data_IF_737986389392
#
_entry.id   IF_737986389392
#
_cell.length_a   1.000
_cell.length_b   1.000
_cell.length_c   1.000
_cell.angle_alpha   90.00
_cell.angle_beta   90.00
_cell.angle_gamma   90.00
#
_symmetry.space_group_name_H-M   'P 1'
#
loop_
_entity.id
_entity.type
_entity.pdbx_description
1 polymer ?
#
# COMPACT_ATOMS: atom_id res chain seq x y z
N UNK A 1 -12.85 -1.31 -28.52
CA UNK A 1 -13.22 -2.44 -27.98
C UNK A 1 -14.39 -3.25 -28.85
N UNK A 2 -14.52 -3.94 -28.54
CA UNK A 2 -15.60 -4.92 -29.40
C UNK A 2 -16.88 -5.08 -28.53
N UNK A 3 -18.17 -5.02 -29.48
CA UNK A 3 -19.12 -4.68 -28.67
C UNK A 3 -19.71 -6.02 -27.65
N UNK A 4 -19.17 -7.07 -27.91
CA UNK A 4 -19.46 -8.10 -27.12
C UNK A 4 -18.70 -7.92 -25.40
N UNK A 5 -17.42 -7.09 -25.75
CA UNK A 5 -17.00 -6.92 -24.26
C UNK A 5 -17.74 -5.83 -23.78
N UNK A 6 -18.56 -4.82 -24.04
CA UNK A 6 -19.26 -3.85 -23.30
C UNK A 6 -20.47 -4.38 -23.07
N UNK A 7 -21.22 -5.29 -23.84
CA UNK A 7 -22.18 -6.44 -23.75
C UNK A 7 -22.51 -7.02 -22.41
N UNK A 8 -21.14 -7.93 -22.77
CA UNK A 8 -20.66 -8.59 -21.04
C UNK A 8 -20.58 -8.12 -19.76
N UNK A 9 -20.29 -6.66 -20.07
CA UNK A 9 -20.20 -5.94 -19.21
C UNK A 9 -21.29 -5.53 -18.23
N UNK A 10 -22.30 -4.89 -19.13
CA UNK A 10 -23.29 -4.11 -18.62
C UNK A 10 -24.48 -5.22 -18.20
N UNK A 11 -24.22 -6.52 -18.35
CA UNK A 11 -24.59 -7.77 -18.08
C UNK A 11 -24.69 -8.41 -16.51
N UNK A 12 -23.20 -7.90 -16.08
CA UNK A 12 -22.12 -8.58 -15.17
C UNK A 12 -21.65 -9.32 -15.51
N UNK A 13 -21.45 -10.04 -16.27
CA UNK A 13 -20.68 -11.01 -16.36
C UNK A 13 -19.08 -10.76 -16.76
N UNK A 14 -18.56 -9.45 -17.44
CA UNK A 14 -17.20 -9.04 -16.86
C UNK A 14 -17.08 -8.72 -15.26
N UNK A 15 -16.09 -8.98 -14.39
CA UNK A 15 -16.19 -8.28 -13.45
C UNK A 15 -16.47 -7.01 -13.18
N UNK A 16 -17.11 -6.21 -12.69
CA UNK A 16 -17.13 -4.64 -12.00
C UNK A 16 -16.00 -4.79 -11.61
N UNK A 17 -15.38 -3.83 -11.76
CA UNK A 17 -14.19 -3.01 -10.97
C UNK A 17 -14.86 -2.44 -9.65
N UNK A 18 -14.89 -3.55 -8.51
CA UNK A 18 -15.83 -3.03 -7.09
C UNK A 18 -14.83 -1.72 -6.95
N UNK A 19 -15.50 -0.63 -6.83
CA UNK A 19 -15.40 0.52 -6.23
C UNK A 19 -14.81 0.14 -4.92
N UNK A 20 -13.82 0.73 -4.88
CA UNK A 20 -12.36 0.71 -3.63
C UNK A 20 -13.38 1.54 -2.22
N UNK A 21 -13.42 0.64 -1.31
CA UNK A 21 -13.93 1.80 -0.02
C UNK A 21 -13.23 3.49 -0.14
N UNK A 22 -14.58 4.22 0.03
CA UNK A 22 -13.69 5.59 -0.10
C UNK A 22 -12.90 6.18 0.56
N UNK A 23 -12.91 5.78 1.91
CA UNK A 23 -11.90 6.12 2.57
C UNK A 23 -10.29 5.61 2.33
N UNK A 24 -10.33 5.23 0.94
CA UNK A 24 -8.97 4.61 0.27
C UNK A 24 -8.93 5.37 -1.37
N UNK A 25 -7.59 5.85 -0.79
CA UNK A 25 -6.89 6.98 -2.13
C UNK A 25 -5.29 5.97 -2.59
N UNK A 26 -5.36 6.12 -3.94
CA UNK A 26 -4.58 5.30 -4.73
C UNK A 26 -3.78 6.69 -5.28
N UNK A 27 -2.44 6.60 -5.59
CA UNK A 27 -1.72 7.00 -6.36
C UNK A 27 -1.67 6.88 -8.21
N UNK A 28 -1.48 7.85 -8.94
CA UNK A 28 -1.13 7.60 -10.20
C UNK A 28 -0.18 6.11 -10.61
N UNK A 29 -1.15 5.13 -11.36
CA UNK A 29 -0.47 4.56 -11.84
C UNK A 29 -0.13 3.01 -10.76
N UNK A 30 -0.18 3.23 -9.80
CA UNK A 30 -0.53 1.99 -8.48
C UNK A 30 -1.16 1.19 -8.64
N UNK A 31 -1.39 -0.11 -9.02
CA UNK A 31 -2.38 -0.76 -9.16
C UNK A 31 -1.37 -2.57 -9.76
N UNK A 32 -2.10 -3.39 -8.94
CA UNK A 32 -2.72 -4.85 -9.85
C UNK A 32 -4.16 -5.39 -8.19
N UNK A 33 -4.54 -5.85 -8.50
CA UNK A 33 -5.69 -7.00 -7.53
C UNK A 33 -6.14 -5.98 -6.49
N UNK A 34 -6.02 -4.88 -6.27
CA UNK A 34 -6.93 -4.18 -5.21
C UNK A 34 -8.17 -4.30 -5.71
N UNK A 35 -9.31 -4.89 -4.39
CA UNK A 35 -10.42 -4.92 -4.49
C UNK A 35 -11.09 -4.46 -3.33
N UNK A 36 -12.44 -3.98 -3.22
CA UNK A 36 -12.94 -3.43 -1.98
C UNK A 36 -12.73 -4.83 -0.94
N UNK A 37 -12.52 -6.13 -0.88
CA UNK A 37 -11.88 -7.40 -0.44
C UNK A 37 -10.47 -7.25 -0.15
N UNK A 38 -9.57 -6.55 -0.39
CA UNK A 38 -8.54 -5.92 0.22
C UNK A 38 -8.15 -5.35 1.81
N UNK A 39 -9.77 -4.58 2.21
CA UNK A 39 -9.81 -3.65 2.98
C UNK A 39 -10.56 -4.14 4.30
N UNK A 40 -9.79 -4.27 5.06
CA UNK A 40 -10.82 -5.14 6.39
C UNK A 40 -11.29 -3.97 7.50
N UNK A 41 -12.67 -3.19 7.38
CA UNK A 41 -12.94 -1.98 8.04
C UNK A 41 -12.23 -1.15 7.89
N UNK A 42 -12.07 -0.25 6.56
CA UNK A 42 -11.46 0.59 6.30
C UNK A 42 -12.98 1.60 6.41
N UNK A 43 -12.26 2.42 7.10
CA UNK A 43 -13.53 3.79 7.38
C UNK A 43 -12.37 5.33 7.21
N UNK A 44 -13.07 6.32 7.56
CA UNK A 44 -12.50 7.35 7.67
C UNK A 44 -11.73 7.92 9.07
N UNK A 45 -11.70 6.78 10.01
CA UNK A 45 -10.81 6.66 11.30
C UNK A 45 -9.17 6.06 10.97
N UNK A 46 -9.77 5.32 10.04
CA UNK A 46 -8.62 4.50 9.66
C UNK A 46 -8.48 4.34 8.31
N UNK A 47 -7.89 5.44 7.59
CA UNK A 47 -8.11 5.21 5.63
C UNK A 47 -6.96 4.63 5.49
N UNK A 48 -7.17 4.06 4.31
CA UNK A 48 -5.62 3.67 3.53
C UNK A 48 -4.94 4.50 2.77
N UNK A 49 -3.82 5.09 2.45
CA UNK A 49 -3.48 5.92 1.72
C UNK A 49 -2.17 5.19 1.06
N UNK A 50 -2.09 5.00 -0.58
CA UNK A 50 -0.91 4.38 -1.17
C UNK A 50 -0.98 5.59 -2.22
N UNK A 51 0.74 5.52 -2.35
CA UNK A 51 1.83 6.35 -3.23
C UNK A 51 0.86 5.85 -5.06
N UNK A 52 1.94 6.85 -5.57
CA UNK A 52 1.85 6.21 -7.53
C UNK A 52 2.90 5.42 -7.43
N UNK A 53 2.77 4.61 -8.71
CA UNK A 53 3.65 3.41 -8.89
C UNK A 53 4.09 2.16 -8.38
N UNK A 54 2.85 1.63 -7.46
CA UNK A 54 2.99 0.79 -6.51
C UNK A 54 2.33 -0.36 -6.91
N UNK A 55 3.13 -1.74 -7.00
CA UNK A 55 2.74 -3.21 -7.55
C UNK A 55 2.28 -4.00 -6.40
N UNK A 56 0.92 -4.00 -5.94
CA UNK A 56 0.24 -4.99 -5.02
C UNK A 56 0.02 -6.18 -6.11
N UNK A 57 0.31 -6.93 -5.16
CA UNK A 57 0.01 -8.73 -5.50
C UNK A 57 -1.58 -8.98 -5.21
N UNK A 58 -1.86 -10.01 -5.56
CA UNK A 58 -2.72 -10.35 -5.06
C UNK A 58 -3.21 -10.76 -3.89
N UNK A 59 -4.20 -10.85 -3.02
CA UNK A 59 -4.65 -11.60 -1.91
C UNK A 59 -3.94 -10.53 -0.46
N UNK A 60 -3.43 -9.52 -0.96
CA UNK A 60 -3.07 -8.63 -0.13
C UNK A 60 -4.23 -7.97 0.55
N UNK A 61 -4.22 -7.97 2.36
CA UNK A 61 -5.03 -7.48 3.05
C UNK A 61 -4.38 -6.69 3.77
N UNK A 62 -5.42 -5.34 4.23
CA UNK A 62 -4.88 -4.37 5.09
C UNK A 62 -6.11 -4.09 6.02
N UNK A 63 -5.50 -4.66 7.02
CA UNK A 63 -6.11 -4.50 8.83
C UNK A 63 -7.19 -2.97 9.09
N UNK A 64 -7.55 -2.52 8.80
CA UNK A 64 -7.86 -1.02 9.28
C UNK A 64 -7.98 -0.71 10.43
N UNK A 65 -9.62 -1.44 11.12
CA UNK A 65 -10.00 -1.38 12.56
C UNK A 65 -10.81 -2.14 13.05
N UNK A 66 -10.10 -3.46 13.07
CA UNK A 66 -10.24 -5.06 13.41
C UNK A 66 -9.76 -5.14 15.16
N UNK A 67 -8.80 -4.10 15.71
CA UNK A 67 -8.19 -4.33 17.08
C UNK A 67 -9.75 -4.64 18.05
N UNK A 68 -9.85 -5.73 18.58
CA UNK A 68 -10.35 -5.89 20.23
C UNK A 68 -9.77 -4.99 21.20
N UNK A 69 -10.46 -4.38 22.07
CA UNK A 69 -9.99 -3.62 23.29
C UNK A 69 -9.21 -5.06 24.17
N UNK A 70 -8.17 -4.64 24.98
CA UNK A 70 -7.62 -5.80 25.47
C UNK A 70 -7.23 -5.81 27.29
N UNK A 71 -7.45 -4.26 27.31
CA UNK A 71 -8.08 -3.82 28.49
C UNK A 71 -9.41 -3.80 29.45
N UNK A 72 -10.26 -4.27 28.82
CA UNK A 72 -11.32 -4.51 29.25
C UNK A 72 -11.61 -5.69 29.90
N UNK A 73 -12.93 -6.16 30.38
CA UNK A 73 -12.91 -7.57 31.26
C UNK A 73 -13.05 -8.65 30.25
N UNK A 74 -13.49 -8.04 29.14
CA UNK A 74 -13.45 -9.26 27.75
C UNK A 74 -13.39 -8.56 26.14
N UNK A 75 -12.44 -9.56 25.77
CA UNK A 75 -12.58 -9.28 24.47
C UNK A 75 -13.33 -9.66 23.50
N UNK A 76 -14.80 -10.11 23.73
CA UNK A 76 -15.82 -10.33 23.30
C UNK A 76 -16.39 -9.19 22.61
N UNK A 77 -17.23 -8.65 21.61
CA UNK A 77 -17.98 -8.12 21.37
C UNK A 77 -19.21 -7.90 22.33
N UNK A 78 -19.13 -7.79 23.62
CA UNK A 78 -20.00 -7.87 24.25
C UNK A 78 -20.77 -6.42 24.25
N UNK A 79 -20.42 -5.23 24.32
CA UNK A 79 -20.60 -3.95 24.00
C UNK A 79 -21.45 -3.68 23.04
N UNK A 80 -21.24 -4.00 21.62
CA UNK A 80 -21.64 -4.09 20.27
C UNK A 80 -22.62 -5.11 20.16
N UNK A 81 -22.26 -6.43 20.27
CA UNK A 81 -23.19 -7.73 20.07
C UNK A 81 -24.14 -8.35 20.36
N UNK A 82 -24.27 -7.85 21.99
CA UNK A 82 -25.26 -8.06 22.60
C UNK A 82 -25.85 -7.00 23.38
N UNK A 83 -25.23 -6.60 24.14
CA UNK A 83 -25.51 -5.17 25.13
C UNK A 83 -26.09 -3.87 24.11
N UNK A 84 -25.30 -3.83 22.53
CA UNK A 84 -25.93 -2.78 22.23
C UNK A 84 -25.52 -1.63 22.92
N UNK A 85 -24.76 -1.15 23.42
CA UNK A 85 -24.20 0.11 24.14
C UNK A 85 -23.50 0.69 23.68
N UNK A 86 -22.57 0.04 22.10
CA UNK A 86 -21.48 0.54 21.19
C UNK A 86 -22.26 0.42 19.98
N UNK A 87 -21.70 1.17 18.60
CA UNK A 87 -21.25 0.65 17.64
C UNK A 87 -20.13 -0.48 17.24
N UNK A 88 -20.59 -1.07 16.57
CA UNK A 88 -19.10 -2.08 16.11
C UNK A 88 -17.49 -0.98 15.96
N UNK A 89 -17.72 0.13 15.66
CA UNK A 89 -16.68 1.21 15.13
C UNK A 89 -16.47 2.00 16.53
N UNK A 90 -17.28 1.62 17.65
CA UNK A 90 -17.00 3.05 18.53
C UNK A 90 -16.21 1.19 19.62
N UNK A 91 -16.59 0.34 19.36
CA UNK A 91 -16.15 -0.94 20.27
C UNK A 91 -14.64 -1.62 19.11
N UNK A 92 -14.52 -1.78 18.46
CA UNK A 92 -13.17 -2.08 17.33
C UNK A 92 -11.95 -0.78 17.97
N UNK A 93 -11.00 -1.42 18.34
CA UNK A 93 -9.84 -0.76 17.97
C UNK A 93 -9.09 -0.21 16.39
N UNK A 94 -8.27 1.01 16.54
CA UNK A 94 -7.48 1.11 15.06
C UNK A 94 -6.11 1.69 16.10
N UNK A 95 -4.94 1.72 14.98
CA UNK A 95 -4.18 2.32 15.74
C UNK A 95 -3.85 3.37 14.44
N UNK A 96 -4.88 3.89 13.89
CA UNK A 96 -4.91 5.09 12.85
C UNK A 96 -4.59 4.67 11.30
N UNK A 97 -4.27 5.51 10.28
CA UNK A 97 -4.32 4.95 8.79
C UNK A 97 -3.34 4.08 8.95
N UNK A 98 -3.08 3.09 7.40
CA UNK A 98 -2.03 2.59 6.84
C UNK A 98 -1.90 3.30 5.63
N UNK A 99 -0.20 3.87 5.79
CA UNK A 99 0.08 4.35 4.77
C UNK A 99 1.42 4.13 4.03
N UNK A 100 0.93 3.68 2.49
CA UNK A 100 1.95 3.19 2.00
C UNK A 100 2.61 4.25 0.62
N UNK A 101 3.71 4.42 0.72
CA UNK A 101 4.84 5.31 -0.19
C UNK A 101 4.63 4.96 -1.42
N UNK A 102 5.54 5.74 -2.30
CA UNK A 102 5.35 5.56 -3.98
C UNK A 102 6.60 4.20 -4.38
N UNK A 103 6.45 4.02 -5.41
CA UNK A 103 7.53 2.36 -6.02
C UNK A 103 7.69 1.63 -4.69
N UNK A 104 6.34 1.32 -4.08
CA UNK A 104 6.24 0.20 -3.23
C UNK A 104 6.23 -1.17 -3.75
N UNK A 105 6.38 -2.54 -3.56
CA UNK A 105 5.90 -3.74 -4.02
C UNK A 105 5.61 -4.05 -2.59
N UNK A 106 3.98 -4.68 -2.73
CA UNK A 106 3.62 -5.62 -1.49
C UNK A 106 3.57 -7.12 -2.06
N UNK A 107 4.24 -7.82 -1.80
CA UNK A 107 4.14 -9.79 -2.64
C UNK A 107 2.63 -10.26 -2.18
N UNK A 108 2.29 -11.41 -2.55
CA UNK A 108 0.93 -11.88 -2.63
C UNK A 108 1.02 -12.56 -1.01
N UNK A 109 -0.81 -12.35 -0.73
CA UNK A 109 -1.14 -12.58 0.88
C UNK A 109 0.12 -11.42 1.98
N UNK A 110 0.44 -10.75 1.79
CA UNK A 110 1.04 -10.50 2.86
C UNK A 110 -0.41 -9.53 3.74
N UNK A 111 -0.29 -9.16 4.43
CA UNK A 111 -1.03 -8.55 5.61
C UNK A 111 -0.57 -7.52 6.15
N UNK A 112 -0.93 -5.83 5.97
CA UNK A 112 -0.66 -4.68 6.52
C UNK A 112 -1.29 -4.70 7.34
N UNK A 113 -0.86 -4.28 8.91
CA UNK A 113 -1.48 -3.76 10.04
C UNK A 113 -1.74 -2.46 9.80
N UNK A 114 -3.21 -1.93 10.63
CA UNK A 114 -3.47 -0.53 10.70
C UNK A 114 -2.55 0.40 11.73
N UNK A 115 -2.06 1.57 11.27
CA UNK A 115 -0.92 2.61 11.66
C UNK A 115 0.15 2.03 11.47
N UNK A 116 0.40 1.53 10.87
CA UNK A 116 1.60 1.19 9.77
C UNK A 116 1.76 2.24 8.28
N UNK A 117 3.17 3.20 8.27
CA UNK A 117 3.89 3.58 7.13
C UNK A 117 4.86 2.35 6.69
N UNK A 118 4.54 2.40 5.29
CA UNK A 118 5.78 1.86 4.16
C UNK A 118 6.06 2.97 3.15
N UNK A 119 7.92 3.35 4.03
CA UNK A 119 8.33 3.92 3.16
C UNK A 119 8.21 3.80 1.92
N UNK A 120 8.56 5.04 0.44
CA UNK A 120 9.29 4.81 -0.36
C UNK A 120 9.71 4.07 -0.75
N UNK A 121 9.75 3.28 -2.28
CA UNK A 121 10.87 1.81 -2.52
C UNK A 121 10.91 0.62 -1.69
N UNK A 122 9.86 0.74 -1.16
CA UNK A 122 9.92 -0.55 0.23
C UNK A 122 9.25 -2.18 -0.57
N UNK A 123 9.75 -2.62 -0.32
CA UNK A 123 9.14 -4.18 -0.56
C UNK A 123 9.25 -5.09 0.99
N UNK A 124 7.95 -5.67 0.27
CA UNK A 124 7.31 -5.94 1.39
C UNK A 124 7.10 -7.86 0.74
N UNK A 125 7.85 -8.75 1.28
CA UNK A 125 8.01 -10.38 0.72
C UNK A 125 6.42 -10.84 1.13
N UNK A 126 6.29 -12.00 -0.09
CA UNK A 126 4.85 -12.33 0.31
C UNK A 126 4.47 -13.31 1.35
N UNK A 127 3.43 -13.31 1.59
CA UNK A 127 2.74 -13.98 3.21
C UNK A 127 3.52 -13.11 4.42
N UNK A 128 3.87 -12.10 4.57
CA UNK A 128 4.66 -11.04 5.50
C UNK A 128 3.17 -11.05 6.50
N UNK A 129 3.92 -10.09 7.66
CA UNK A 129 2.34 -9.25 7.96
C UNK A 129 3.62 -8.48 8.96
N UNK A 130 3.27 -7.47 8.03
CA UNK A 130 3.89 -5.85 8.71
C UNK A 130 2.75 -5.41 10.03
N UNK A 131 3.58 -5.30 11.12
CA UNK A 131 3.40 -5.22 12.30
C UNK A 131 3.82 -3.74 12.77
N UNK A 132 4.83 -3.22 11.83
CA UNK A 132 5.35 -2.09 12.38
C UNK A 132 6.03 -1.31 10.88
N UNK A 133 6.44 0.15 10.74
CA UNK A 133 7.15 0.76 9.70
C UNK A 133 7.89 0.29 9.24
N UNK A 134 7.85 0.37 7.76
CA UNK A 134 9.41 -0.53 7.17
C UNK A 134 9.53 1.23 6.22
N UNK A 135 11.00 1.21 6.89
CA UNK A 135 11.97 2.20 6.30
C UNK A 135 11.53 2.61 4.64
N UNK A 136 12.07 3.43 4.05
CA UNK A 136 12.06 3.41 2.24
C UNK A 136 13.28 2.66 2.12
N UNK A 137 13.04 2.33 0.86
CA UNK A 137 13.56 1.23 0.07
C UNK A 137 14.26 -0.19 0.81
N UNK A 138 14.02 -0.50 2.56
CA UNK A 138 13.99 -1.53 3.45
C UNK A 138 13.45 -2.49 2.14
N UNK A 139 13.40 -3.94 2.29
CA UNK A 139 12.86 -5.07 2.38
C UNK A 139 13.18 -5.79 3.12
N UNK A 140 11.74 -6.37 3.69
CA UNK A 140 10.75 -6.98 4.85
C UNK A 140 10.56 -8.07 4.42
N UNK A 141 10.11 -9.11 5.66
CA UNK A 141 10.22 -10.62 5.10
C UNK A 141 9.75 -11.45 6.73
N UNK A 142 8.47 -12.39 6.48
CA UNK A 142 7.96 -12.81 7.36
C UNK A 142 6.75 -12.80 8.43
N UNK A 143 6.73 -13.54 8.95
CA UNK A 143 5.12 -13.40 10.42
C UNK A 143 5.64 -13.19 11.84
N UNK A 144 5.94 -12.88 12.76
CA UNK A 144 6.26 -10.57 12.53
C UNK A 144 7.00 -10.54 11.33
N UNK A 145 6.87 -9.62 10.23
CA UNK A 145 7.89 -9.13 9.19
C UNK A 145 9.17 -8.79 9.85
N UNK A 146 10.15 -8.64 9.34
CA UNK A 146 11.11 -7.98 9.96
C UNK A 146 12.54 -7.77 8.82
N UNK A 147 13.15 -6.94 9.27
CA UNK A 147 13.92 -6.25 8.57
C UNK A 147 14.73 -7.33 7.69
N UNK A 148 15.13 -7.51 6.71
CA UNK A 148 15.54 -8.54 5.50
C UNK A 148 17.23 -7.47 5.56
N UNK A 149 17.38 -6.66 4.10
CA UNK A 149 18.47 -5.72 3.91
C UNK A 149 17.08 -4.32 3.16
N UNK A 150 18.84 -3.03 2.99
CA UNK A 150 18.16 -2.05 2.33
C UNK A 150 17.91 -3.05 0.63
N UNK A 151 17.47 -2.08 -0.75
CA UNK A 151 18.07 -2.07 -1.51
C UNK A 151 19.26 -1.53 -2.04
N UNK A 152 19.32 -1.09 -1.76
CA UNK A 152 20.92 0.14 -2.18
C UNK A 152 21.94 0.72 -0.80
N UNK A 153 22.84 1.33 -1.16
CA UNK A 153 23.24 1.86 -0.33
C UNK A 153 22.49 3.04 0.46
N UNK A 154 22.84 3.86 1.19
CA UNK A 154 22.22 5.02 1.76
C UNK A 154 22.33 6.35 1.30
N UNK A 155 23.07 6.66 0.36
CA UNK A 155 23.70 7.89 -0.08
C UNK A 155 22.79 7.31 -1.46
N UNK A 156 22.84 6.19 -2.10
CA UNK A 156 21.51 6.04 -3.75
C UNK A 156 19.88 6.29 -2.87
N UNK A 157 19.91 5.75 -1.81
CA UNK A 157 18.77 5.87 -1.31
C UNK A 157 18.37 7.15 -0.77
N UNK A 158 19.25 8.01 -0.39
CA UNK A 158 19.03 9.55 -0.28
C UNK A 158 19.05 10.37 -1.37
N UNK A 159 19.52 9.51 -2.48
CA UNK A 159 19.79 10.66 -3.86
C UNK A 159 18.17 10.46 -3.95
N UNK A 160 17.98 8.80 -4.46
CA UNK A 160 16.21 8.68 -4.90
C UNK A 160 15.32 9.33 -4.70
N UNK A 161 15.16 9.19 -3.23
CA UNK A 161 14.47 10.34 -2.11
C UNK A 161 14.25 11.83 -2.61
N UNK A 162 15.45 12.12 -3.22
CA UNK A 162 15.22 13.69 -4.10
C UNK A 162 14.57 13.38 -4.84
N UNK A 163 15.24 12.83 -5.99
CA UNK A 163 14.62 12.59 -7.33
C UNK A 163 13.72 12.71 -7.20
N UNK A 164 12.65 11.87 -6.28
CA UNK A 164 10.94 11.42 -6.51
C UNK A 164 10.78 11.84 -8.02
N UNK A 165 11.29 10.37 -8.63
CA UNK A 165 10.80 10.44 -10.21
C UNK A 165 9.69 10.05 -10.23
N UNK A 166 8.66 9.11 -9.01
CA UNK A 166 7.17 9.30 -9.67
C UNK A 166 6.57 10.45 -9.18
N UNK A 167 7.14 11.49 -9.68
CA UNK A 167 6.54 12.96 -9.28
C UNK A 167 6.39 13.67 -10.26
N UNK A 168 7.28 13.18 -11.30
CA UNK A 168 7.55 13.98 -12.57
C UNK A 168 6.49 13.65 -13.92
N UNK A 169 6.14 14.91 -14.33
CA UNK A 169 5.21 14.25 -16.24
C UNK A 169 5.70 12.85 -16.27
N UNK A 170 4.54 12.25 -16.84
CA UNK A 170 4.71 11.17 -17.49
C UNK A 170 5.62 11.31 -18.93
N UNK A 171 5.57 12.09 -19.56
CA UNK A 171 6.50 12.36 -20.82
C UNK A 171 7.76 13.03 -20.55
N UNK A 172 8.05 13.40 -19.50
CA UNK A 172 9.80 13.09 -19.14
C UNK A 172 9.88 11.59 -18.30
N UNK A 173 8.83 10.68 -18.01
CA UNK A 173 9.17 9.47 -17.26
C UNK A 173 9.91 8.64 -18.80
N UNK A 174 8.86 8.88 -19.94
CA UNK A 174 8.79 8.32 -21.34
C UNK A 174 9.95 8.78 -22.42
N UNK A 175 10.35 10.10 -21.76
CA UNK A 175 11.70 10.34 -22.64
C UNK A 175 13.15 10.08 -21.73
N UNK A 176 12.78 9.61 -20.37
CA UNK A 176 14.18 8.76 -19.83
C UNK A 176 13.92 7.38 -19.95
N UNK A 177 12.60 6.63 -20.66
CA UNK A 177 12.85 5.40 -20.59
C UNK A 177 14.02 4.71 -20.22
N UNK A 178 15.05 5.16 -20.78
CA UNK A 178 16.52 4.35 -21.10
C UNK A 178 17.07 4.22 -19.71
N UNK A 179 16.93 5.48 -18.79
CA UNK A 179 17.39 5.17 -17.49
C UNK A 179 16.80 4.61 -16.80
N UNK A 180 15.94 4.25 -17.00
CA UNK A 180 15.08 3.03 -16.07
C UNK A 180 15.66 1.76 -16.03
N UNK A 181 16.20 1.70 -17.00
CA UNK A 181 16.99 0.19 -17.18
C UNK A 181 18.05 0.18 -16.62
N UNK A 182 18.93 1.40 -15.76
CA UNK A 182 19.86 1.29 -15.60
C UNK A 182 20.14 1.15 -13.99
N UNK A 183 21.64 0.77 -13.57
CA UNK A 183 21.70 0.34 -11.70
C UNK A 183 20.96 1.69 -11.27
N UNK A 184 20.45 1.69 -9.93
CA UNK A 184 19.96 2.79 -9.21
C UNK A 184 21.18 3.74 -9.01
N UNK A 185 22.63 3.50 -8.68
CA UNK A 185 23.88 4.00 -8.58
C UNK A 185 24.25 4.84 -10.01
N UNK A 186 23.92 4.48 -10.96
CA UNK A 186 24.01 5.24 -12.06
C UNK A 186 22.93 6.17 -12.53
N UNK A 187 21.93 5.47 -12.38
CA UNK A 187 20.45 6.45 -12.42
C UNK A 187 20.20 8.08 -11.42
N UNK A 188 20.86 7.48 -10.38
CA UNK A 188 21.02 8.86 -9.36
C UNK A 188 22.01 9.13 -9.50
N UNK A 189 23.62 9.37 -10.23
CA UNK A 189 24.37 9.58 -10.86
C UNK A 189 23.91 10.85 -11.92
N UNK A 190 23.23 10.46 -13.03
CA UNK A 190 22.61 10.87 -14.03
C UNK A 190 22.31 12.20 -14.00
N UNK A 191 20.64 12.08 -12.32
CA UNK A 191 19.53 13.31 -12.26
C UNK A 191 20.27 13.95 -10.69
N UNK A 192 21.52 13.50 -10.04
CA UNK A 192 21.63 14.56 -9.28
C UNK A 192 22.91 15.74 -9.93
N UNK A 193 23.65 14.88 -11.31
CA UNK A 193 24.63 16.05 -11.77
C UNK A 193 23.55 17.53 -12.37
N UNK A 194 22.20 16.99 -12.91
CA UNK A 194 21.68 18.10 -13.42
C UNK A 194 21.01 19.29 -12.30
N UNK A 195 20.86 18.73 -11.20
CA UNK A 195 19.80 19.84 -10.47
C UNK A 195 18.32 19.94 -10.85
N UNK A 196 18.34 18.76 -11.63
CA UNK A 196 17.01 18.58 -11.87
C UNK A 196 15.92 18.13 -11.17
N UNK A 197 15.52 18.40 -9.81
CA UNK A 197 14.59 18.06 -9.06
C UNK A 197 13.02 18.54 -9.50
#
# INVERSE_FOLDING_TARGET
MSKLTNWLRDRGFLRQRHKLPEAVKVGRHSHSNLTAGCFLHCTNQSPVQIGAFCSIAPEVLFVCHANHPTETASNFGLQDRILKTKTLYDYLRTKGPIIVGNDVWIGTRATILSGVTIGDGAIVASCSVVTKDVPPYAVVAGNPARFVKYRFAEETITAMRNIRWWDWPIEKIMEEKAAFDLPAEEFVRRFERTGEA
#
